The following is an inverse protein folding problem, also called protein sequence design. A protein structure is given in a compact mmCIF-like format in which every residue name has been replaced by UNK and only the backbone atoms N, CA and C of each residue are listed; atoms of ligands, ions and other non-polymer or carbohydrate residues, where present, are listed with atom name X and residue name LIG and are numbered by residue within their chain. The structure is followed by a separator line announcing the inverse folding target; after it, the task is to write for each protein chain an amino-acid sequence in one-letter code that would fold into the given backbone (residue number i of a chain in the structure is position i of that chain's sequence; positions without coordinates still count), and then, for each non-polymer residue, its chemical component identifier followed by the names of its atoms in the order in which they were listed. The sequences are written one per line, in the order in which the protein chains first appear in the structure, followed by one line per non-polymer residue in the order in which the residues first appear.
data_IF_757083357945
#
_entry.id   IF_757083357945
#
_cell.length_a   1.000
_cell.length_b   1.000
_cell.length_c   1.000
_cell.angle_alpha   90.00
_cell.angle_beta   90.00
_cell.angle_gamma   90.00
#
_symmetry.space_group_name_H-M   'P 1'
#
loop_
_entity.id
_entity.type
_entity.pdbx_description
1 polymer ?
#
# COMPACT_ATOMS: atom_id res chain seq x y z
N UNK A 1 -15.36 -1.47 16.59
CA UNK A 1 -15.01 -0.42 15.83
C UNK A 1 -13.67 -0.98 15.25
N UNK A 2 -14.09 -1.29 13.98
CA UNK A 2 -13.72 -2.09 12.85
C UNK A 2 -13.93 -1.84 11.60
N UNK A 3 -14.36 -0.87 11.23
CA UNK A 3 -15.12 0.15 10.03
C UNK A 3 -13.93 1.19 9.70
N UNK A 4 -13.17 1.89 10.63
CA UNK A 4 -12.10 2.81 10.29
C UNK A 4 -11.22 2.59 9.51
N UNK A 5 -10.43 1.45 9.88
CA UNK A 5 -9.48 0.46 9.34
C UNK A 5 -9.67 -0.46 8.00
N UNK A 6 -11.07 -0.61 7.68
CA UNK A 6 -11.43 -0.85 6.32
C UNK A 6 -11.52 0.07 5.23
N UNK A 7 -12.55 1.55 6.17
CA UNK A 7 -12.33 2.61 5.16
C UNK A 7 -11.20 3.21 5.07
N UNK A 8 -10.21 3.04 5.37
CA UNK A 8 -8.63 3.93 5.25
C UNK A 8 -8.23 2.59 4.59
N UNK A 9 -8.00 1.07 4.65
CA UNK A 9 -7.39 0.69 3.57
C UNK A 9 -8.13 0.68 2.38
N UNK A 10 -9.43 0.74 2.17
CA UNK A 10 -10.24 1.17 0.49
C UNK A 10 -9.92 2.47 0.20
N UNK A 11 -9.75 3.55 0.92
CA UNK A 11 -9.14 5.30 1.02
C UNK A 11 -7.57 4.87 0.54
N UNK A 12 -6.78 4.22 0.63
CA UNK A 12 -5.40 4.00 0.30
C UNK A 12 -5.22 3.38 -1.10
N UNK A 13 -6.00 2.57 -1.56
CA UNK A 13 -5.99 1.37 -2.22
C UNK A 13 -7.10 2.44 -3.90
N UNK A 14 -7.56 2.89 -3.52
CA UNK A 14 -8.04 4.19 -4.43
C UNK A 14 -6.98 4.78 -4.93
N UNK A 15 -6.62 5.43 -3.70
CA UNK A 15 -5.45 6.51 -4.20
C UNK A 15 -4.43 5.70 -4.96
N UNK A 16 -3.39 4.69 -4.48
CA UNK A 16 -2.85 3.88 -4.98
C UNK A 16 -2.85 3.66 -6.70
N UNK A 17 -4.58 3.13 -7.02
CA UNK A 17 -5.02 3.07 -8.51
C UNK A 17 -5.33 4.43 -9.43
N UNK A 18 -5.30 5.74 -8.86
CA UNK A 18 -5.10 6.76 -9.42
C UNK A 18 -4.09 6.81 -9.80
N UNK A 19 -2.78 6.67 -8.93
CA UNK A 19 -1.48 6.61 -9.42
C UNK A 19 -0.68 5.84 -10.19
N UNK A 20 -1.56 4.79 -10.21
CA UNK A 20 -0.74 3.60 -11.28
C UNK A 20 -0.51 2.09 -10.19
N UNK A 21 -0.42 2.75 -9.05
CA UNK A 21 -0.09 1.36 -8.67
C UNK A 21 -1.21 0.42 -7.83
N UNK A 22 -1.05 -0.76 -7.32
CA UNK A 22 -1.68 -1.60 -6.76
C UNK A 22 -1.19 -2.12 -5.55
N UNK A 23 -2.13 -1.56 -4.32
CA UNK A 23 -1.56 -2.46 -3.00
C UNK A 23 -2.16 -3.97 -2.98
N UNK A 24 -1.62 -4.98 -2.28
CA UNK A 24 -1.78 -6.43 -2.24
C UNK A 24 -1.47 -6.44 -0.76
N UNK A 25 -2.75 -7.20 0.38
CA UNK A 25 -2.56 -7.63 1.54
C UNK A 25 -2.43 -9.00 1.51
N UNK A 26 -1.67 -9.51 2.19
CA UNK A 26 -0.84 -10.75 2.38
C UNK A 26 -2.05 -12.07 2.98
N UNK A 27 -2.32 -12.62 2.25
CA UNK A 27 -3.49 -14.03 2.86
C UNK A 27 -3.33 -15.05 3.80
N UNK A 28 -1.71 -15.15 4.06
CA UNK A 28 -1.18 -16.02 4.88
C UNK A 28 -1.68 -15.67 6.44
N UNK A 29 -2.41 -16.76 6.82
CA UNK A 29 -3.30 -16.79 8.42
C UNK A 29 -1.53 -17.03 9.30
N UNK A 30 -0.72 -16.30 9.54
CA UNK A 30 0.88 -16.46 9.78
C UNK A 30 0.83 -14.62 10.74
N UNK A 31 1.11 -15.35 11.95
CA UNK A 31 1.93 -14.25 12.87
C UNK A 31 2.89 -13.04 12.36
N UNK A 32 2.50 -11.82 11.96
CA UNK A 32 3.09 -10.61 11.72
C UNK A 32 3.22 -9.67 13.00
N UNK A 33 4.10 -10.19 13.67
CA UNK A 33 4.68 -9.78 14.62
C UNK A 33 5.21 -8.45 14.16
N UNK A 34 4.53 -7.58 14.03
CA UNK A 34 5.16 -6.60 14.46
C UNK A 34 5.45 -5.79 12.48
N UNK A 35 5.50 -6.42 11.68
CA UNK A 35 5.46 -6.18 10.26
C UNK A 35 4.09 -6.01 9.19
N UNK A 36 3.73 -4.75 8.61
CA UNK A 36 2.81 -4.20 8.42
C UNK A 36 2.37 -5.32 7.06
N UNK A 37 0.66 -5.73 6.77
CA UNK A 37 0.52 -6.49 5.98
C UNK A 37 0.70 -6.30 4.28
N UNK A 38 1.00 -5.41 3.90
CA UNK A 38 0.66 -4.77 3.22
C UNK A 38 2.08 -4.45 2.00
N UNK A 39 2.03 -4.95 0.45
CA UNK A 39 2.35 -4.58 -0.35
C UNK A 39 1.88 -3.56 -1.72
N UNK A 40 2.87 -2.74 -2.14
CA UNK A 40 2.92 -1.64 -3.02
C UNK A 40 3.48 -1.95 -4.38
N UNK A 41 2.48 -2.36 -5.59
CA UNK A 41 3.21 -2.95 -6.98
C UNK A 41 2.96 -1.83 -7.75
N UNK A 42 3.86 -1.43 -8.85
CA UNK A 42 3.45 -0.45 -9.72
C UNK A 42 3.10 -1.31 -10.84
N UNK A 43 2.18 -1.14 -11.72
CA UNK A 43 1.09 -1.97 -12.28
C UNK A 43 2.14 -1.54 -13.78
N UNK A 44 2.42 -0.59 -14.53
CA UNK A 44 3.34 -0.61 -15.49
C UNK A 44 4.65 -1.00 -15.71
N UNK A 45 5.21 -1.24 -14.81
CA UNK A 45 6.66 -2.15 -14.45
C UNK A 45 6.48 -3.85 -13.60
N UNK A 46 5.26 -4.44 -12.98
CA UNK A 46 4.94 -4.93 -12.58
C UNK A 46 5.96 -5.20 -11.41
N UNK A 47 6.59 -4.46 -10.89
CA UNK A 47 7.87 -4.38 -9.68
C UNK A 47 6.95 -3.86 -8.49
N UNK A 48 7.79 -5.01 -7.66
CA UNK A 48 7.04 -4.57 -5.90
C UNK A 48 8.10 -3.23 -6.09
N UNK A 49 7.06 -1.85 -5.14
CA UNK A 49 8.19 -1.09 -5.13
C UNK A 49 8.25 -0.15 -3.89
N UNK A 50 7.13 -0.91 -2.69
CA UNK A 50 7.06 -1.43 -1.23
C UNK A 50 6.79 -2.74 -0.57
N UNK A 51 7.20 -2.56 0.13
CA UNK A 51 6.40 -3.88 0.96
C UNK A 51 6.90 -5.49 0.61
N UNK A 52 8.48 -5.55 -0.26
CA UNK A 52 8.72 -6.53 -0.85
C UNK A 52 8.57 -8.48 0.02
N UNK A 53 8.10 -7.80 1.35
CA UNK A 53 7.64 -9.47 1.74
C UNK A 53 6.34 -9.50 2.61
N UNK A 54 5.86 -8.26 2.49
CA UNK A 54 4.17 -7.62 3.23
C UNK A 54 4.78 -7.44 4.31
N UNK A 55 6.02 -6.65 4.48
CA UNK A 55 6.23 -5.88 5.80
C UNK A 55 6.06 -4.75 5.72
N UNK A 56 4.95 -4.14 4.72
CA UNK A 56 4.55 -2.83 4.83
C UNK A 56 3.38 -2.31 5.52
N UNK A 57 2.96 -0.90 5.93
CA UNK A 57 1.91 -0.68 6.73
C UNK A 57 1.37 0.23 5.61
N UNK A 58 -0.35 -0.07 5.60
CA UNK A 58 -1.32 1.58 4.94
C UNK A 58 -0.74 2.60 4.48
N UNK A 59 0.04 3.36 6.35
CA UNK A 59 0.80 4.45 6.31
C UNK A 59 1.85 4.43 5.86
N UNK A 60 2.63 3.31 5.96
CA UNK A 60 3.89 3.71 4.69
C UNK A 60 3.73 4.12 3.67
N UNK A 61 2.52 3.26 2.95
CA UNK A 61 2.19 2.99 1.58
C UNK A 61 1.21 4.41 1.08
N UNK A 62 1.00 5.15 2.13
CA UNK A 62 -0.08 6.20 1.79
C UNK A 62 1.00 7.54 1.77
N UNK A 63 2.20 7.31 2.58
CA UNK A 63 3.34 8.47 2.57
C UNK A 63 4.09 8.16 1.34
N UNK A 64 4.80 6.76 0.68
CA UNK A 64 4.96 6.64 -0.75
C UNK A 64 4.10 7.10 -1.59
N UNK A 65 2.84 7.39 -1.46
CA UNK A 65 1.91 7.46 -3.07
C UNK A 65 1.98 9.27 -2.49
N UNK A 66 1.87 10.08 -1.64
CA UNK A 66 1.92 11.59 -1.49
C UNK A 66 2.84 11.85 -1.55
N UNK A 67 4.23 11.00 -1.64
CA UNK A 67 5.44 12.18 -2.14
C UNK A 67 5.96 11.44 -3.69
N UNK A 68 5.10 10.40 -4.23
CA UNK A 68 5.59 10.26 -5.39
C UNK A 68 4.39 11.28 -6.63
N UNK A 69 3.43 11.23 -5.94
CA UNK A 69 2.47 12.43 -6.16
C UNK A 69 3.05 14.06 -6.69
N UNK A 70 3.46 14.39 -5.52
CA UNK A 70 3.77 15.47 -5.35
C UNK A 70 5.56 15.80 -6.53
N UNK A 71 6.30 14.48 -6.68
CA UNK A 71 7.26 14.56 -7.36
C UNK A 71 6.80 14.58 -8.89
N UNK A 72 5.44 13.88 -9.65
CA UNK A 72 4.73 13.83 -10.71
C UNK A 72 4.26 15.20 -10.72
N UNK A 73 4.12 16.17 -10.42
CA UNK A 73 3.71 17.57 -10.44
C UNK A 73 4.85 18.64 -10.56
N UNK A 74 5.70 18.44 -10.18
CA UNK A 74 6.66 19.34 -10.68
C UNK A 74 7.86 19.23 -11.63
#
# INVERSE_FOLDING_TARGET
MENSEKNYEQRVRRFAKRLGFTVRKSRAQQYFQKGGEYLLLHNSSNTIVQGERFDSSLEEIENYLLEYACLQEA
#
